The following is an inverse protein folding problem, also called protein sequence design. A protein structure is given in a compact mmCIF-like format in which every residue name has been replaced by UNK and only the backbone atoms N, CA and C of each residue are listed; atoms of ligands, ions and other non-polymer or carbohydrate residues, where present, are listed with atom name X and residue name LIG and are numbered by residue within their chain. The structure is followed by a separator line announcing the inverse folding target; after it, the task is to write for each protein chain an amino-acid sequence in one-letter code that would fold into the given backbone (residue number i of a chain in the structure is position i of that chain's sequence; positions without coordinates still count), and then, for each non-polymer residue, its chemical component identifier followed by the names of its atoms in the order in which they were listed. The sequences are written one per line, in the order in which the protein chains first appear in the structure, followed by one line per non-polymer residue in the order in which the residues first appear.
data_IF_640992277653
#
_entry.id   IF_640992277653
#
_cell.length_a   1.000
_cell.length_b   1.000
_cell.length_c   1.000
_cell.angle_alpha   90.00
_cell.angle_beta   90.00
_cell.angle_gamma   90.00
#
_symmetry.space_group_name_H-M   'P 1'
#
loop_
_entity.id
_entity.type
_entity.pdbx_description
1 polymer ?
#
# COMPACT_ATOMS: atom_id res chain seq x y z
N UNK A 1 25.67 3.31 31.39
CA UNK A 1 24.42 2.50 30.92
C UNK A 1 24.53 4.07 29.78
N UNK A 2 24.97 3.42 28.26
CA UNK A 2 25.44 4.46 26.99
C UNK A 2 24.14 4.84 26.71
N UNK A 3 23.69 5.50 26.60
CA UNK A 3 22.58 6.36 25.34
C UNK A 3 22.78 5.98 24.39
N UNK A 4 22.27 4.61 23.59
CA UNK A 4 22.21 4.68 22.23
C UNK A 4 21.27 5.54 21.55
N UNK A 5 21.63 6.15 20.86
CA UNK A 5 21.16 7.34 19.81
C UNK A 5 20.57 6.17 18.88
N UNK A 6 19.42 6.56 18.73
CA UNK A 6 18.32 5.90 17.76
C UNK A 6 18.56 6.96 16.29
N UNK A 7 19.31 6.14 15.47
CA UNK A 7 19.57 6.77 14.01
C UNK A 7 18.03 6.40 13.45
N UNK A 8 17.36 7.60 12.78
CA UNK A 8 15.90 6.94 12.01
C UNK A 8 16.23 7.48 10.69
N UNK A 9 16.07 6.69 9.62
CA UNK A 9 16.15 7.22 8.42
C UNK A 9 14.85 7.51 8.21
N UNK A 10 14.77 8.85 7.89
CA UNK A 10 13.20 10.01 7.22
C UNK A 10 13.23 9.68 5.96
N UNK A 11 11.96 9.36 5.15
CA UNK A 11 11.85 9.13 3.45
C UNK A 11 11.08 9.80 3.28
N UNK A 12 11.82 10.50 2.19
CA UNK A 12 10.02 11.76 2.18
C UNK A 12 10.26 11.26 0.70
N UNK A 13 8.82 11.15 0.25
CA UNK A 13 8.15 10.37 -1.17
C UNK A 13 6.64 11.38 -1.70
N UNK A 14 7.03 11.82 -3.17
CA UNK A 14 5.55 12.58 -3.07
C UNK A 14 4.63 11.56 -3.70
N UNK A 15 3.65 11.71 -3.60
CA UNK A 15 2.14 10.20 -3.64
C UNK A 15 1.81 11.38 -5.38
N UNK A 16 0.99 10.27 -6.07
CA UNK A 16 0.62 11.03 -7.51
C UNK A 16 -0.67 11.99 -7.10
N UNK A 17 -0.88 13.21 -7.39
CA UNK A 17 -1.85 14.35 -6.71
C UNK A 17 -3.28 13.44 -8.26
N UNK A 18 -4.48 13.46 -7.58
CA UNK A 18 -5.25 12.78 -8.24
C UNK A 18 -6.59 13.39 -7.90
N UNK A 19 -6.60 14.52 -7.28
CA UNK A 19 -7.90 15.34 -7.14
C UNK A 19 -8.06 16.34 -8.27
N UNK A 20 -6.82 16.35 -8.91
CA UNK A 20 -6.63 17.27 -10.37
C UNK A 20 -7.25 16.27 -11.45
N UNK A 21 -7.39 15.01 -11.21
CA UNK A 21 -7.49 13.97 -12.46
C UNK A 21 -9.06 14.52 -12.83
N UNK A 22 -9.22 14.68 -14.24
CA UNK A 22 -10.46 14.61 -14.79
C UNK A 22 -10.97 12.64 -15.39
N UNK A 23 -11.79 12.57 -14.23
CA UNK A 23 -12.29 11.13 -14.76
C UNK A 23 -13.22 11.29 -16.31
N UNK A 24 -12.87 10.52 -16.88
CA UNK A 24 -13.28 10.59 -18.64
C UNK A 24 -15.25 10.76 -18.34
N UNK A 25 -15.90 11.40 -18.64
CA UNK A 25 -17.11 11.04 -18.43
C UNK A 25 -17.49 10.16 -20.06
N UNK A 26 -18.24 9.29 -19.08
CA UNK A 26 -18.44 7.84 -19.98
C UNK A 26 -17.96 6.68 -19.93
N UNK A 27 -17.40 6.58 -18.45
CA UNK A 27 -17.30 5.93 -17.68
C UNK A 27 -18.38 5.33 -16.54
N UNK A 28 -19.84 5.46 -16.85
CA UNK A 28 -21.14 5.75 -16.42
C UNK A 28 -21.56 6.87 -15.65
N UNK A 29 -22.28 7.06 -15.97
CA UNK A 29 -23.06 8.48 -15.67
C UNK A 29 -23.33 8.50 -14.36
N UNK A 30 -22.69 8.86 -13.24
CA UNK A 30 -23.31 8.89 -11.70
C UNK A 30 -21.80 7.36 -11.23
N UNK A 31 -21.43 6.51 -11.80
CA UNK A 31 -20.31 5.83 -11.23
C UNK A 31 -18.58 6.44 -10.97
N UNK A 32 -17.90 5.99 -9.75
CA UNK A 32 -17.77 4.86 -9.13
C UNK A 32 -16.46 4.38 -9.21
N UNK A 33 -15.55 5.33 -9.99
CA UNK A 33 -14.03 4.43 -10.07
C UNK A 33 -12.97 5.06 -8.95
N UNK A 34 -12.47 4.79 -8.49
CA UNK A 34 -11.50 4.93 -8.06
C UNK A 34 -10.02 6.09 -8.43
N UNK A 35 -9.52 7.22 -8.50
CA UNK A 35 -8.80 7.65 -9.47
C UNK A 35 -6.92 6.78 -9.66
N UNK A 36 -6.73 6.28 -8.34
CA UNK A 36 -5.91 5.10 -8.26
C UNK A 36 -5.96 4.30 -8.95
N UNK A 37 -6.89 3.44 -9.67
CA UNK A 37 -7.39 3.13 -10.82
C UNK A 37 -7.24 3.11 -12.26
N UNK A 38 -6.58 4.62 -12.21
CA UNK A 38 -6.67 5.31 -13.78
C UNK A 38 -5.56 4.71 -14.27
N UNK A 39 -5.41 4.66 -15.67
CA UNK A 39 -4.27 3.53 -16.07
C UNK A 39 -2.66 3.85 -16.22
N UNK A 40 -1.73 2.85 -15.49
CA UNK A 40 -0.63 3.69 -15.05
C UNK A 40 -0.39 4.06 -13.61
N UNK A 41 -1.23 4.67 -12.71
CA UNK A 41 -1.13 5.19 -11.88
C UNK A 41 -0.45 4.47 -10.79
N UNK A 42 -1.01 2.96 -10.50
CA UNK A 42 -0.75 1.86 -9.97
C UNK A 42 0.59 2.17 -9.98
N UNK A 43 1.12 1.43 -10.98
CA UNK A 43 2.71 1.33 -11.37
C UNK A 43 3.43 2.40 -10.98
N UNK A 44 2.75 3.74 -10.98
CA UNK A 44 3.95 4.79 -11.33
C UNK A 44 3.85 5.17 -9.52
N UNK A 45 2.69 4.94 -8.90
CA UNK A 45 2.82 4.72 -7.06
C UNK A 45 3.59 3.69 -6.28
N UNK A 46 3.64 2.53 -7.02
CA UNK A 46 4.46 1.54 -6.61
C UNK A 46 5.57 1.86 -6.67
N UNK A 47 6.44 1.86 -7.98
CA UNK A 47 7.36 2.38 -8.71
C UNK A 47 8.56 3.52 -7.34
N UNK A 48 7.19 5.17 -6.95
CA UNK A 48 7.86 5.55 -6.59
C UNK A 48 8.27 5.53 -4.94
N UNK A 49 7.26 4.55 -4.05
CA UNK A 49 7.84 4.06 -3.13
C UNK A 49 8.52 2.93 -3.56
N UNK A 50 8.62 2.04 -4.47
CA UNK A 50 9.76 1.02 -4.16
C UNK A 50 11.13 1.63 -4.62
N UNK A 51 11.53 2.69 -5.14
CA UNK A 51 12.80 3.03 -5.51
C UNK A 51 13.14 3.61 -3.99
N UNK A 52 12.37 4.52 -3.35
CA UNK A 52 12.30 4.98 -2.07
C UNK A 52 12.82 3.71 -1.25
N UNK A 53 11.89 3.09 -0.88
CA UNK A 53 12.42 2.05 0.34
C UNK A 53 13.48 1.13 -0.30
N UNK A 54 13.79 0.84 -1.21
CA UNK A 54 15.15 0.12 -1.98
C UNK A 54 16.53 0.98 -1.80
N UNK A 55 16.61 2.07 -1.88
CA UNK A 55 17.56 3.34 -1.97
C UNK A 55 17.83 3.57 -0.08
N UNK A 56 17.10 3.08 0.94
CA UNK A 56 17.12 3.31 1.72
C UNK A 56 17.47 2.04 2.77
N UNK A 57 17.10 0.85 2.31
CA UNK A 57 17.38 -0.43 2.56
C UNK A 57 19.16 -0.63 2.07
N UNK A 58 19.09 -0.32 0.59
CA UNK A 58 20.35 -1.01 -0.09
C UNK A 58 21.46 -0.01 1.23
N UNK A 59 21.55 1.61 1.12
CA UNK A 59 22.11 2.08 2.20
C UNK A 59 22.48 1.54 3.28
N UNK A 60 21.35 1.05 4.30
CA UNK A 60 21.67 0.41 5.23
C UNK A 60 22.61 -0.98 5.17
N UNK A 61 22.33 -1.82 4.14
CA UNK A 61 22.79 -2.81 3.93
C UNK A 61 24.39 -3.08 3.80
N UNK A 62 24.96 -1.30 2.93
CA UNK A 62 26.18 -1.35 2.58
C UNK A 62 26.90 -1.09 3.54
N UNK A 63 26.24 -0.22 4.82
CA UNK A 63 27.11 -0.02 6.56
C UNK A 63 26.81 -1.11 7.03
N UNK A 64 26.66 -2.62 6.78
CA UNK A 64 26.47 -3.57 7.69
C UNK A 64 25.39 -3.87 8.30
N UNK A 65 24.48 -3.10 8.51
CA UNK A 65 23.21 -2.82 9.22
C UNK A 65 22.11 -3.39 8.55
N UNK A 66 22.44 -4.92 8.47
CA UNK A 66 21.75 -5.99 7.35
C UNK A 66 20.34 -6.31 8.84
N UNK A 67 19.65 -5.40 9.00
CA UNK A 67 18.48 -5.61 10.32
C UNK A 67 17.02 -5.50 9.62
N UNK A 68 16.37 -6.53 9.89
CA UNK A 68 14.88 -6.19 9.84
C UNK A 68 14.49 -4.34 9.85
N UNK A 69 13.42 -3.87 8.70
CA UNK A 69 13.32 -2.53 8.63
C UNK A 69 11.85 -2.34 9.18
N UNK A 70 11.65 -1.30 10.65
CA UNK A 70 10.43 -1.42 10.74
C UNK A 70 10.26 0.29 10.21
N UNK A 71 9.42 -0.09 8.99
CA UNK A 71 8.27 1.49 8.88
C UNK A 71 7.41 1.85 9.09
N UNK A 72 7.63 3.17 9.40
CA UNK A 72 6.40 4.18 9.54
C UNK A 72 6.01 4.99 9.13
N UNK A 73 4.73 4.46 8.64
CA UNK A 73 4.09 5.41 7.01
C UNK A 73 2.46 5.79 7.65
N UNK A 74 2.56 7.16 7.04
CA UNK A 74 1.35 8.10 7.34
C UNK A 74 0.63 8.04 6.24
N UNK A 75 -0.57 7.82 6.36
CA UNK A 75 -1.85 7.86 4.84
C UNK A 75 -1.01 8.70 3.37
N UNK A 76 -0.24 8.36 2.94
CA UNK A 76 0.36 8.62 1.53
C UNK A 76 -0.50 9.33 0.48
N UNK A 77 -0.69 10.54 0.66
CA UNK A 77 -1.29 10.85 -0.96
C UNK A 77 -2.81 10.54 -0.81
N UNK A 78 -3.74 10.08 0.46
CA UNK A 78 -4.62 10.24 0.71
C UNK A 78 -5.74 11.99 1.81
N UNK A 79 -4.96 12.41 1.66
CA UNK A 79 -5.36 13.96 2.01
C UNK A 79 -5.60 14.51 0.84
N UNK A 80 -4.80 15.65 1.14
CA UNK A 80 -4.56 16.51 -0.04
C UNK A 80 -4.60 16.42 -2.04
N UNK A 81 -4.08 14.99 -1.75
CA UNK A 81 -3.51 14.14 -2.79
C UNK A 81 -4.76 13.83 -3.72
N UNK A 82 -5.70 13.09 -2.72
CA UNK A 82 -7.13 12.67 -3.40
C UNK A 82 -7.43 11.05 -3.48
N UNK A 83 -6.25 10.59 -2.92
CA UNK A 83 -6.10 8.77 -3.34
C UNK A 83 -6.79 7.93 -2.46
N UNK A 84 -7.21 7.30 -2.42
CA UNK A 84 -7.66 6.32 -1.48
C UNK A 84 -6.98 5.81 -0.67
N UNK A 85 -6.88 5.70 0.67
CA UNK A 85 -5.80 5.03 2.12
C UNK A 85 -5.92 3.73 1.52
N UNK A 86 -6.71 3.47 1.49
CA UNK A 86 -6.40 1.57 1.38
C UNK A 86 -5.73 1.17 0.15
N UNK A 87 -5.93 1.92 -0.75
CA UNK A 87 -5.24 1.36 -2.14
C UNK A 87 -3.72 1.83 -1.83
N UNK A 88 -3.36 2.95 -1.49
CA UNK A 88 -2.04 3.58 -1.01
C UNK A 88 -1.22 2.94 -0.03
N UNK A 89 -2.07 2.83 1.20
CA UNK A 89 -1.52 1.28 1.97
C UNK A 89 -0.89 -0.11 1.09
N UNK A 90 -1.65 -0.84 0.88
CA UNK A 90 -1.25 -1.80 -0.16
C UNK A 90 -0.20 -1.71 -1.02
N UNK A 91 -0.32 -0.36 -1.69
CA UNK A 91 1.04 0.34 -2.74
C UNK A 91 2.45 -0.27 -1.72
N UNK A 92 2.49 0.30 -0.58
CA UNK A 92 3.40 0.80 0.15
C UNK A 92 4.21 -0.31 0.71
N UNK A 93 2.76 -1.46 1.40
CA UNK A 93 2.98 -2.84 1.65
C UNK A 93 4.23 -3.76 0.37
N UNK A 94 3.39 -3.72 -0.44
CA UNK A 94 3.95 -4.28 -1.86
C UNK A 94 5.32 -3.50 -2.25
N UNK A 95 5.23 -2.33 -2.36
CA UNK A 95 6.26 -1.65 -2.52
C UNK A 95 7.71 -1.91 -1.80
N UNK A 96 7.46 -2.32 0.16
CA UNK A 96 8.39 -2.27 0.82
C UNK A 96 8.89 -3.57 0.97
N UNK A 97 7.57 -4.90 0.53
CA UNK A 97 8.73 -6.02 0.20
C UNK A 97 8.95 -6.25 -0.44
N UNK A 98 8.86 -6.00 -1.73
CA UNK A 98 9.29 -6.39 -3.09
C UNK A 98 10.97 -5.47 -3.07
N UNK A 99 11.12 -4.14 -2.11
CA UNK A 99 12.36 -3.96 -1.94
C UNK A 99 13.37 -4.50 -0.95
N UNK A 100 12.44 -5.16 0.29
CA UNK A 100 13.43 -6.32 0.99
C UNK A 100 13.34 -7.66 0.02
N UNK A 101 12.63 -8.05 -0.58
CA UNK A 101 13.05 -9.23 -1.45
C UNK A 101 14.40 -8.63 -2.33
N UNK A 102 14.74 -7.66 -2.90
CA UNK A 102 15.76 -7.45 -3.81
C UNK A 102 16.56 -7.59 -3.69
N UNK A 103 17.01 -7.80 -2.18
CA UNK A 103 18.65 -7.26 -1.46
C UNK A 103 19.01 -9.16 -1.02
N UNK A 104 20.23 -9.23 -1.00
CA UNK A 104 21.14 -9.99 -1.14
C UNK A 104 20.76 -10.65 0.11
N UNK A 105 20.41 -11.86 0.79
CA UNK A 105 20.33 -12.35 2.07
C UNK A 105 19.02 -12.07 2.97
N UNK A 106 17.66 -11.45 2.14
CA UNK A 106 16.56 -11.66 2.70
C UNK A 106 16.34 -10.96 3.46
N UNK A 107 16.02 -9.61 3.71
CA UNK A 107 15.81 -8.48 4.47
C UNK A 107 14.32 -8.71 5.20
N UNK A 108 13.93 -8.82 6.22
CA UNK A 108 12.02 -8.23 6.29
C UNK A 108 12.11 -6.88 6.07
N UNK A 109 11.04 -6.64 5.80
CA UNK A 109 10.38 -5.39 5.96
C UNK A 109 9.06 -5.65 6.99
N UNK A 110 9.03 -4.93 8.14
CA UNK A 110 7.71 -4.90 8.92
C UNK A 110 7.43 -3.05 8.76
N UNK A 111 5.89 -3.23 7.84
CA UNK A 111 5.43 -1.61 7.89
C UNK A 111 4.64 -1.59 8.79
N UNK A 112 4.42 -0.74 9.67
CA UNK A 112 3.43 -0.03 10.73
C UNK A 112 2.91 1.16 10.06
N UNK A 113 1.53 0.99 9.68
CA UNK A 113 0.76 2.78 9.62
C UNK A 113 -0.27 2.90 10.60
N UNK A 114 0.39 4.43 10.82
CA UNK A 114 -0.10 5.80 11.63
C UNK A 114 -1.19 5.87 10.98
N UNK A 115 -2.40 5.07 11.25
CA UNK A 115 -3.68 5.36 10.76
C UNK A 115 -3.81 5.66 12.26
N UNK A 116 -3.71 6.74 12.65
CA UNK A 116 -4.69 7.44 13.85
C UNK A 116 -5.88 8.16 13.86
N UNK A 117 -6.83 8.17 13.40
CA UNK A 117 -7.78 9.48 13.28
C UNK A 117 -7.93 9.86 12.31
N UNK A 118 -8.28 9.52 10.92
CA UNK A 118 -9.10 9.84 9.56
C UNK A 118 -10.21 9.01 9.98
N UNK A 119 -11.24 9.50 10.06
CA UNK A 119 -12.92 9.02 10.04
C UNK A 119 -13.00 7.71 9.11
N UNK A 120 -12.85 6.67 9.51
CA UNK A 120 -12.81 5.30 8.69
C UNK A 120 -14.10 4.50 10.00
N UNK A 121 -15.31 5.44 9.65
CA UNK A 121 -16.40 4.69 10.99
C UNK A 121 -16.51 3.59 10.58
N UNK A 122 -16.49 2.37 10.93
CA UNK A 122 -17.02 1.13 11.17
C UNK A 122 -16.31 0.35 10.17
N UNK A 123 -15.59 1.02 9.50
CA UNK A 123 -14.58 0.13 8.17
C UNK A 123 -13.32 0.10 8.91
N UNK A 124 -12.60 0.18 10.07
CA UNK A 124 -11.17 -0.07 10.94
C UNK A 124 -10.57 -1.04 11.28
N UNK A 125 -11.70 -1.85 11.59
CA UNK A 125 -12.74 -3.15 11.81
C UNK A 125 -11.50 -4.45 10.92
N UNK A 126 -12.34 -3.53 9.64
CA UNK A 126 -11.96 -4.53 8.56
C UNK A 126 -10.85 -4.09 7.91
N UNK A 127 -10.38 -3.38 8.33
CA UNK A 127 -8.92 -3.35 7.50
C UNK A 127 -7.76 -4.01 8.31
N UNK A 128 -7.83 -3.98 9.40
CA UNK A 128 -6.85 -4.82 10.77
C UNK A 128 -7.34 -6.43 10.17
N UNK A 129 -8.63 -7.06 10.52
CA UNK A 129 -9.13 -8.24 9.89
C UNK A 129 -8.58 -8.48 8.74
N UNK A 130 -8.65 -7.81 7.42
CA UNK A 130 -8.26 -8.21 5.77
C UNK A 130 -6.63 -8.22 5.96
N UNK A 131 -5.89 -7.12 6.78
CA UNK A 131 -4.47 -6.77 6.91
C UNK A 131 -3.96 -8.38 7.77
N UNK A 132 -4.90 -8.80 8.64
CA UNK A 132 -4.50 -10.03 9.38
C UNK A 132 -4.66 -11.46 8.52
N UNK A 133 -6.06 -11.21 7.48
CA UNK A 133 -6.03 -12.30 6.60
C UNK A 133 -5.35 -12.78 5.63
N UNK A 134 -4.86 -11.82 4.89
CA UNK A 134 -3.99 -11.74 4.47
C UNK A 134 -2.34 -12.22 4.43
N UNK A 135 -2.00 -11.86 5.51
CA UNK A 135 -1.02 -12.08 6.69
C UNK A 135 -1.22 -13.64 6.86
N UNK A 136 -2.15 -14.04 7.13
CA UNK A 136 -2.54 -15.43 7.70
C UNK A 136 -2.96 -16.13 6.51
N UNK A 137 -2.74 -15.69 5.44
CA UNK A 137 -3.41 -16.81 4.21
C UNK A 137 -2.29 -16.84 3.31
N UNK A 138 -0.51 -16.94 3.53
CA UNK A 138 0.22 -16.60 3.13
C UNK A 138 0.35 -16.18 1.92
N UNK A 139 -0.76 -15.33 1.34
CA UNK A 139 -0.74 -14.05 0.61
C UNK A 139 0.94 -13.56 0.14
N UNK A 140 1.51 -13.71 -0.75
CA UNK A 140 2.31 -12.63 -1.16
C UNK A 140 2.06 -11.00 -1.62
N UNK A 141 3.34 -10.24 -1.61
CA UNK A 141 2.96 -9.33 -2.10
C UNK A 141 2.86 -9.04 -3.81
N UNK A 142 3.64 -10.26 -4.55
CA UNK A 142 2.77 -10.50 -5.98
C UNK A 142 1.43 -10.47 -6.00
N UNK A 143 1.08 -11.42 -5.06
CA UNK A 143 -0.33 -11.92 -5.36
C UNK A 143 -1.39 -10.45 -5.21
N UNK A 144 -0.85 -9.77 -3.90
CA UNK A 144 -1.82 -8.46 -4.01
C UNK A 144 -1.41 -7.37 -5.09
N UNK A 145 -0.52 -7.78 -5.66
CA UNK A 145 -0.04 -6.69 -6.63
C UNK A 145 -1.08 -7.03 -8.09
N UNK A 146 -0.55 -8.24 -8.32
CA UNK A 146 -1.71 -9.05 -9.22
C UNK A 146 -3.29 -8.37 -8.60
N UNK A 147 -3.66 -8.73 -7.58
CA UNK A 147 -5.30 -8.32 -7.56
C UNK A 147 -5.18 -6.92 -7.79
N UNK A 148 -4.62 -6.26 -6.93
CA UNK A 148 -4.52 -4.48 -7.41
C UNK A 148 -4.54 -4.45 -9.19
N UNK A 149 -3.69 -5.13 -10.09
CA UNK A 149 -3.49 -4.60 -11.19
C UNK A 149 -5.10 -5.42 -12.32
N UNK A 150 -5.93 -6.30 -11.26
CA UNK A 150 -6.65 -7.03 -12.22
C UNK A 150 -8.20 -5.99 -11.57
N UNK A 151 -8.12 -5.67 -10.57
CA UNK A 151 -9.21 -4.65 -10.26
C UNK A 151 -8.51 -2.94 -11.12
N UNK A 152 -7.56 -2.54 -11.64
CA UNK A 152 -7.49 -1.63 -12.40
C UNK A 152 -7.84 -2.24 -13.87
N UNK A 153 -7.67 -3.63 -14.43
CA UNK A 153 -8.69 -3.75 -15.47
C UNK A 153 -9.76 -4.31 -15.74
N UNK A 154 -10.29 -3.99 -14.75
CA UNK A 154 -12.22 -4.55 -14.75
C UNK A 154 -12.92 -3.11 -14.51
N UNK A 155 -12.35 -1.81 -14.85
CA UNK A 155 -13.01 -0.77 -14.95
C UNK A 155 -13.95 -0.60 -13.59
N UNK A 156 -13.70 -1.26 -12.62
CA UNK A 156 -14.82 -0.92 -11.47
C UNK A 156 -15.30 0.07 -11.16
N UNK A 157 -16.10 -0.14 -11.71
CA UNK A 157 -18.11 1.06 -10.73
C UNK A 157 -18.15 -0.15 -9.61
N UNK A 158 -18.21 0.90 -8.66
CA UNK A 158 -18.43 0.65 -7.14
C UNK A 158 -17.67 -0.41 -6.76
N UNK A 159 -16.36 -0.37 -6.35
CA UNK A 159 -15.70 -0.90 -5.15
C UNK A 159 -15.21 -0.43 -4.36
N UNK A 160 -15.94 -1.47 -2.70
CA UNK A 160 -16.00 -1.67 -1.99
C UNK A 160 -13.72 -2.29 -1.91
N UNK A 161 -12.93 -1.60 -2.11
CA UNK A 161 -11.05 -2.03 -1.96
C UNK A 161 -11.00 -3.29 -1.46
N UNK A 162 -11.37 -2.95 -0.28
CA UNK A 162 -11.20 -4.36 0.43
C UNK A 162 -11.93 -5.92 -0.01
N UNK A 163 -12.88 -5.49 -0.46
CA UNK A 163 -14.22 -6.95 -0.68
C UNK A 163 -13.54 -7.10 -2.62
N UNK A 164 -12.90 -6.45 -3.11
CA UNK A 164 -12.45 -6.48 -4.68
C UNK A 164 -10.97 -7.10 -4.23
N UNK A 165 -10.22 -6.62 -3.55
CA UNK A 165 -9.22 -7.46 -2.87
C UNK A 165 -9.18 -9.21 -2.87
N UNK A 166 -10.24 -9.08 -2.01
CA UNK A 166 -10.49 -10.26 -0.81
C UNK A 166 -10.66 -11.47 -2.30
N UNK A 167 -12.19 -10.51 -3.16
CA UNK A 167 -12.48 -11.76 -4.07
C UNK A 167 -11.23 -12.05 -5.33
N UNK A 168 -10.11 -11.02 -5.71
CA UNK A 168 -9.30 -11.13 -6.66
C UNK A 168 -8.16 -12.26 -5.69
N UNK A 169 -8.44 -12.09 -4.46
CA UNK A 169 -7.01 -13.29 -4.20
C UNK A 169 -7.85 -14.74 -3.61
N UNK A 170 -9.72 -14.79 -4.34
CA UNK A 170 -10.22 -15.64 -3.68
C UNK A 170 -10.32 -16.66 -2.31
N UNK A 171 -9.84 -15.56 -1.43
CA UNK A 171 -9.79 -15.20 -0.28
C UNK A 171 -11.92 -14.80 0.54
N UNK A 172 -11.77 -15.38 1.76
CA UNK A 172 -13.02 -15.84 2.28
C UNK A 172 -13.64 -14.24 2.66
N UNK A 173 -14.63 -13.53 2.42
CA UNK A 173 -14.88 -12.43 2.98
C UNK A 173 -15.16 -12.28 4.18
N UNK A 174 -14.95 -11.42 5.24
CA UNK A 174 -14.69 -11.61 6.67
C UNK A 174 -16.45 -11.68 6.94
N UNK A 175 -16.55 -12.28 7.61
CA UNK A 175 -18.23 -12.55 8.25
C UNK A 175 -18.30 -11.28 9.12
N UNK A 176 -19.19 -9.94 8.55
CA UNK A 176 -19.61 -8.91 9.20
C UNK A 176 -20.83 -9.13 10.42
N UNK A 177 -20.73 -9.08 11.90
CA UNK A 177 -21.88 -8.43 12.99
C UNK A 177 -22.16 -7.06 12.32
#
# INVERSE_FOLDING_TARGET
MERRIRVNTFLFLNATELDAVEIPEGAGGGSGMLPDFLPGILQRDLLKAYTGFFGVFDSQARKGEKRDQRIVATPWGSGAFGGDVRVKLLILWVAASFAAASLEGGQKAELVFLVKQFVVDAKEVWWKEMLKKVQDSGVGADDVWRALLEMEGNGTANINVLEGIVDALGLERPHVM
#
